data_IF_986242036244
#
_entry.id   IF_986242036244
#
_cell.length_a   1.000
_cell.length_b   1.000
_cell.length_c   1.000
_cell.angle_alpha   90.00
_cell.angle_beta   90.00
_cell.angle_gamma   90.00
#
_symmetry.space_group_name_H-M   'P 1'
#
loop_
_entity.id
_entity.type
_entity.pdbx_description
1 polymer ?
#
# COMPACT_ATOMS: atom_id res chain seq x y z
N UNK A 1 -15.25 7.74 15.08
CA UNK A 1 -14.45 7.36 13.41
C UNK A 1 -15.64 7.07 13.06
N UNK A 2 -16.51 7.54 11.74
CA UNK A 2 -17.53 6.49 10.77
C UNK A 2 -17.19 5.61 9.96
N UNK A 3 -17.83 4.63 10.40
CA UNK A 3 -17.74 3.58 10.08
C UNK A 3 -17.80 3.11 8.03
N UNK A 4 -16.84 2.92 7.57
CA UNK A 4 -16.82 2.86 6.14
C UNK A 4 -17.24 1.96 5.44
N UNK A 5 -18.88 2.64 4.41
CA UNK A 5 -19.56 1.75 3.48
C UNK A 5 -18.86 0.64 3.07
N UNK A 6 -20.15 -0.38 3.05
CA UNK A 6 -19.32 -2.07 2.96
C UNK A 6 -18.50 -2.33 1.44
N UNK A 7 -18.69 -1.23 0.44
CA UNK A 7 -18.42 -1.38 -1.11
C UNK A 7 -16.96 -0.45 -1.05
N UNK A 8 -16.36 0.35 -0.44
CA UNK A 8 -15.47 1.27 -0.15
C UNK A 8 -14.02 0.76 0.14
N UNK A 9 -13.62 0.44 -1.23
CA UNK A 9 -11.99 0.09 -1.21
C UNK A 9 -11.24 1.49 -1.48
N UNK A 10 -10.17 1.31 -0.43
CA UNK A 10 -9.11 2.71 -0.28
C UNK A 10 -7.83 1.77 -0.37
N UNK A 11 -6.92 2.62 -0.87
CA UNK A 11 -5.54 2.68 -1.22
C UNK A 11 -5.00 1.89 0.50
N UNK A 12 -5.45 1.96 1.64
CA UNK A 12 -4.99 1.79 2.38
C UNK A 12 -5.23 0.00 2.94
N UNK A 13 -6.64 -0.29 2.23
CA UNK A 13 -7.54 -1.42 1.87
C UNK A 13 -6.36 -2.68 1.22
N UNK A 14 -5.46 -1.81 0.72
CA UNK A 14 -4.67 -3.08 -0.89
C UNK A 14 -3.38 -2.42 -0.35
N UNK A 15 -2.52 -1.24 0.16
CA UNK A 15 -1.12 -1.09 0.40
C UNK A 15 -0.92 -1.53 1.91
N UNK A 16 0.15 -2.62 2.09
CA UNK A 16 0.66 -2.63 3.42
C UNK A 16 1.19 -1.43 3.88
N UNK A 17 1.18 -1.14 4.79
CA UNK A 17 1.49 0.43 5.36
C UNK A 17 2.62 0.19 6.40
N UNK A 18 3.97 1.11 6.74
CA UNK A 18 4.84 0.09 7.42
C UNK A 18 5.39 1.71 8.03
N UNK A 19 5.39 1.71 9.61
CA UNK A 19 5.99 2.65 10.37
C UNK A 19 7.36 3.21 10.02
N UNK A 20 7.98 3.85 10.22
CA UNK A 20 9.16 4.58 10.16
C UNK A 20 10.37 3.24 10.45
N UNK A 21 10.21 3.07 12.32
CA UNK A 21 10.84 2.08 12.57
C UNK A 21 10.80 0.59 11.78
N UNK A 22 9.58 0.06 11.19
CA UNK A 22 9.35 -0.97 10.66
C UNK A 22 10.12 -0.70 9.21
N UNK A 23 9.56 0.22 8.34
CA UNK A 23 10.73 0.45 6.95
C UNK A 23 12.21 0.55 7.44
N UNK A 24 12.95 0.79 8.97
CA UNK A 24 14.66 0.69 8.64
C UNK A 24 14.93 -0.69 9.34
N UNK A 25 13.79 -1.61 9.53
CA UNK A 25 14.21 -3.03 9.40
C UNK A 25 13.97 -3.69 8.23
N UNK A 26 13.16 -3.51 7.42
CA UNK A 26 12.92 -4.03 5.65
C UNK A 26 14.08 -4.35 5.22
N UNK A 27 14.72 -5.44 4.66
CA UNK A 27 15.95 -5.70 3.54
C UNK A 27 15.71 -5.33 2.52
N UNK A 28 16.68 -5.15 1.69
CA UNK A 28 16.67 -4.59 0.19
C UNK A 28 16.01 -4.71 -0.73
N UNK A 29 15.42 -6.27 -0.89
CA UNK A 29 14.66 -6.85 -1.65
C UNK A 29 12.97 -6.74 -0.84
N UNK A 30 12.92 -6.49 0.29
CA UNK A 30 11.38 -6.23 0.97
C UNK A 30 10.98 -4.45 0.55
N UNK A 31 12.17 -3.82 0.62
CA UNK A 31 11.84 -2.34 -0.20
C UNK A 31 11.07 -2.48 -1.19
N UNK A 32 12.27 -3.25 -2.57
CA UNK A 32 11.74 -3.05 -3.60
C UNK A 32 10.55 -3.65 -4.01
N UNK A 33 10.35 -4.61 -3.21
CA UNK A 33 8.75 -5.43 -3.10
C UNK A 33 7.97 -4.34 -2.93
N UNK A 34 7.87 -3.39 -1.95
CA UNK A 34 6.72 -2.49 -1.57
C UNK A 34 6.83 -1.34 -2.41
N UNK A 35 8.00 -0.86 -3.44
CA UNK A 35 8.21 0.03 -4.80
C UNK A 35 7.11 -0.68 -5.65
N UNK A 36 7.98 -1.88 -6.04
CA UNK A 36 6.77 -2.42 -7.31
C UNK A 36 5.44 -2.57 -6.75
N UNK A 37 5.08 -3.23 -5.85
CA UNK A 37 3.71 -3.42 -5.71
C UNK A 37 2.47 -2.04 -5.55
N UNK A 38 3.49 -1.18 -4.67
CA UNK A 38 3.02 0.04 -4.89
C UNK A 38 2.75 0.93 -5.64
N UNK A 39 3.76 1.03 -6.95
CA UNK A 39 3.94 1.53 -8.34
C UNK A 39 2.70 0.67 -9.07
N UNK A 40 2.58 -0.34 -8.95
CA UNK A 40 1.95 -1.30 -9.60
C UNK A 40 0.30 -0.82 -9.43
N UNK A 41 0.17 -0.69 -7.94
CA UNK A 41 -0.99 -0.59 -7.83
C UNK A 41 -1.85 1.29 -7.85
N UNK A 42 -0.48 1.87 -7.74
CA UNK A 42 -0.88 3.18 -8.49
C UNK A 42 -1.20 3.47 -10.41
N UNK A 43 -0.76 2.52 -10.71
CA UNK A 43 -0.61 2.38 -12.48
C UNK A 43 -2.25 1.64 -12.61
N UNK A 44 -2.92 0.75 -11.81
CA UNK A 44 -3.97 0.01 -12.06
C UNK A 44 -5.10 1.22 -11.26
N UNK A 45 -4.84 1.73 -10.96
CA UNK A 45 -6.32 3.12 -10.42
C UNK A 45 -6.07 4.13 -11.65
N UNK A 46 -5.10 3.63 -12.40
CA UNK A 46 -5.33 4.99 -14.08
C UNK A 46 -6.13 4.39 -14.86
N UNK A 47 -6.51 2.76 -15.09
CA UNK A 47 -7.24 2.12 -15.51
C UNK A 47 -9.06 1.98 -15.60
N UNK A 48 -9.40 2.70 -14.16
CA UNK A 48 -10.63 3.16 -14.38
C UNK A 48 -10.94 4.24 -14.64
#
# INVERSE_FOLDING_TARGET
MEPKPPNQISLADVTVQFSQEEWQMLSRSQRQLYWEVTTDNFSSLSFL
#
